data_IF_004810220504
#
_entry.id   IF_004810220504
#
_cell.length_a   1.000
_cell.length_b   1.000
_cell.length_c   1.000
_cell.angle_alpha   90.00
_cell.angle_beta   90.00
_cell.angle_gamma   90.00
#
_symmetry.space_group_name_H-M   'P 1'
#
loop_
_entity.id
_entity.type
_entity.pdbx_description
1 polymer ?
#
# COMPACT_ATOMS: atom_id res chain seq x y z
N UNK A 1 28.03 18.42 -20.68
CA UNK A 1 27.47 18.59 -20.23
C UNK A 1 25.94 17.98 -19.60
N UNK A 2 25.55 17.80 -18.56
CA UNK A 2 24.21 16.52 -18.49
C UNK A 2 23.04 18.08 -18.53
N UNK A 3 22.43 18.19 -19.66
CA UNK A 3 21.35 18.92 -19.27
C UNK A 3 19.82 18.92 -18.82
N UNK A 4 20.17 17.85 -18.08
CA UNK A 4 18.97 17.89 -16.49
C UNK A 4 19.61 18.81 -15.78
N UNK A 5 19.23 19.99 -15.94
CA UNK A 5 19.18 20.74 -14.50
C UNK A 5 19.10 22.61 -15.52
N UNK A 6 18.70 23.00 -16.62
CA UNK A 6 18.80 24.14 -17.34
C UNK A 6 17.66 24.64 -17.20
N UNK A 7 16.72 24.35 -16.93
CA UNK A 7 14.87 24.45 -16.94
C UNK A 7 13.98 23.45 -15.74
N UNK A 8 14.36 22.29 -15.11
CA UNK A 8 13.89 21.66 -13.49
C UNK A 8 14.40 22.35 -12.46
N UNK A 9 13.59 22.03 -11.53
CA UNK A 9 13.94 22.84 -10.08
C UNK A 9 13.86 21.57 -9.51
N UNK A 10 13.72 20.01 -9.58
CA UNK A 10 13.77 19.02 -9.20
C UNK A 10 12.18 17.46 -9.69
N UNK A 11 12.18 16.43 -9.02
CA UNK A 11 11.61 15.61 -9.38
C UNK A 11 10.66 15.16 -8.46
N UNK A 12 9.63 14.71 -8.27
CA UNK A 12 8.63 14.00 -7.37
C UNK A 12 8.41 12.71 -8.50
N UNK A 13 8.51 11.50 -6.74
CA UNK A 13 8.55 10.08 -7.45
C UNK A 13 7.23 9.84 -6.14
N UNK A 14 7.50 8.23 -6.52
CA UNK A 14 6.76 7.08 -5.83
C UNK A 14 7.82 7.12 -4.15
N UNK A 15 7.77 6.58 -3.78
CA UNK A 15 8.16 6.45 -1.79
C UNK A 15 9.07 5.12 -2.05
N UNK A 16 9.04 4.76 -3.07
CA UNK A 16 9.91 3.44 -2.74
C UNK A 16 11.06 3.44 -2.37
N UNK A 17 11.84 2.62 -1.82
CA UNK A 17 13.33 2.72 -1.49
C UNK A 17 14.23 2.64 -2.58
N UNK A 18 13.86 2.15 -3.65
CA UNK A 18 14.83 2.88 -4.48
C UNK A 18 14.73 4.55 -5.25
N UNK A 19 13.75 4.58 -5.26
CA UNK A 19 13.87 6.40 -5.31
C UNK A 19 14.20 6.80 -4.27
N UNK A 20 14.06 6.94 -3.19
CA UNK A 20 14.30 7.37 -1.90
C UNK A 20 16.20 7.07 -1.60
N UNK A 21 16.57 6.36 -2.73
CA UNK A 21 18.28 5.76 -2.68
C UNK A 21 18.55 6.49 -3.49
N UNK A 22 18.33 6.85 -5.07
CA UNK A 22 18.25 7.67 -5.98
C UNK A 22 17.90 9.13 -5.82
N UNK A 23 17.40 9.74 -4.84
CA UNK A 23 17.04 11.16 -4.53
C UNK A 23 18.29 11.49 -3.62
N UNK A 24 19.05 10.62 -2.61
CA UNK A 24 20.41 10.94 -2.01
C UNK A 24 21.24 11.34 -3.05
N UNK A 25 21.64 9.82 -4.05
CA UNK A 25 22.77 10.51 -5.47
C UNK A 25 22.41 11.96 -5.84
N UNK A 26 20.94 11.83 -6.23
CA UNK A 26 20.56 13.11 -6.77
C UNK A 26 20.85 14.86 -6.10
N UNK A 27 20.76 14.46 -5.07
CA UNK A 27 20.98 15.69 -4.21
C UNK A 27 22.50 16.33 -4.35
N UNK A 28 22.82 15.01 -4.18
CA UNK A 28 24.74 14.99 -4.13
C UNK A 28 25.33 15.57 -5.55
N UNK A 29 24.18 15.48 -6.69
CA UNK A 29 24.61 16.01 -8.08
C UNK A 29 23.96 16.93 -8.28
N UNK A 30 23.10 17.61 -8.08
CA UNK A 30 22.20 19.06 -7.71
C UNK A 30 21.36 19.30 -6.46
N UNK A 31 22.60 20.05 -5.77
CA UNK A 31 22.46 20.34 -4.50
C UNK A 31 21.21 21.08 -4.25
N UNK A 32 20.89 22.31 -5.32
CA UNK A 32 20.28 23.77 -5.54
C UNK A 32 18.84 22.98 -6.31
N UNK A 33 18.12 21.47 -5.93
CA UNK A 33 17.46 21.15 -6.36
C UNK A 33 16.46 20.11 -5.64
N UNK A 34 15.30 20.12 -5.65
CA UNK A 34 14.79 18.91 -5.00
C UNK A 34 14.45 17.45 -5.40
N UNK A 35 14.20 16.87 -4.71
CA UNK A 35 13.85 15.39 -4.99
C UNK A 35 13.10 14.12 -3.54
N UNK A 36 11.92 14.84 -4.13
CA UNK A 36 10.60 13.89 -3.02
C UNK A 36 9.92 13.13 -3.54
N UNK A 37 9.29 12.51 -2.19
CA UNK A 37 8.15 11.56 -2.65
C UNK A 37 6.88 12.26 -2.87
N UNK A 38 5.94 11.58 -3.62
CA UNK A 38 4.86 11.56 -3.65
C UNK A 38 3.80 11.49 -2.71
N UNK A 39 3.02 12.43 -2.50
CA UNK A 39 1.86 12.53 -1.56
C UNK A 39 0.41 11.48 -1.71
N UNK A 40 0.07 11.60 -2.86
CA UNK A 40 -0.71 10.59 -2.78
C UNK A 40 -0.66 9.56 -2.94
N UNK A 41 0.80 9.00 -3.40
CA UNK A 41 1.28 7.47 -2.89
C UNK A 41 1.64 7.13 -1.65
N UNK A 42 2.24 8.38 -0.87
CA UNK A 42 2.42 8.03 1.08
C UNK A 42 0.52 8.19 1.40
N UNK A 43 -0.48 8.96 0.94
CA UNK A 43 -1.38 8.67 1.28
C UNK A 43 -2.33 7.18 0.86
N UNK A 44 -1.70 6.74 -0.35
CA UNK A 44 -2.56 5.50 -0.51
C UNK A 44 -1.69 4.21 0.27
N UNK A 45 -0.17 4.61 0.58
CA UNK A 45 0.31 3.66 1.85
C UNK A 45 -0.90 3.86 3.07
N UNK A 46 -1.13 4.85 3.32
CA UNK A 46 -1.69 5.27 4.59
C UNK A 46 -3.18 4.67 4.64
N UNK A 47 -3.50 4.72 3.49
CA UNK A 47 -4.74 3.85 3.24
C UNK A 47 -5.02 2.45 3.68
N UNK A 48 -3.76 1.86 3.27
CA UNK A 48 -3.58 0.47 3.09
C UNK A 48 -2.99 0.17 4.12
N UNK A 49 -2.15 0.91 5.18
CA UNK A 49 -1.87 0.50 6.03
C UNK A 49 -3.14 0.42 7.54
N UNK A 50 -3.82 1.04 7.39
CA UNK A 50 -4.94 1.11 7.89
C UNK A 50 -6.12 -0.40 7.70
N UNK A 51 -6.24 -0.43 6.33
CA UNK A 51 -7.17 -1.75 5.88
C UNK A 51 -6.17 -2.82 5.85
N UNK A 52 -4.62 -2.35 6.41
CA UNK A 52 -4.01 -3.82 6.40
C UNK A 52 -3.53 -4.27 7.49
N UNK A 53 -4.40 -3.82 8.50
CA UNK A 53 -4.51 -4.58 10.12
C UNK A 53 -5.33 -5.80 9.96
N UNK A 54 -4.70 -6.62 10.53
CA UNK A 54 -4.43 -8.14 11.37
C UNK A 54 -4.87 -8.10 12.59
N UNK A 55 -5.72 -9.54 12.69
CA UNK A 55 -5.81 -10.16 14.43
C UNK A 55 -5.07 -10.15 14.51
N UNK A 56 -4.65 -10.75 15.99
CA UNK A 56 -3.53 -10.99 16.71
C UNK A 56 -4.21 -11.92 17.65
N UNK A 57 -3.78 -13.61 18.64
CA UNK A 57 -3.86 -13.61 19.31
C UNK A 57 -3.63 -13.17 20.81
N UNK A 58 -4.28 -12.99 21.25
CA UNK A 58 -4.23 -12.03 22.91
C UNK A 58 -3.33 -13.02 23.79
N UNK A 59 -2.45 -11.92 24.45
CA UNK A 59 -1.55 -13.27 25.50
C UNK A 59 -1.95 -13.56 26.47
N UNK A 60 -2.29 -14.86 26.96
CA UNK A 60 -3.06 -15.57 27.69
C UNK A 60 -4.26 -16.34 26.60
N UNK A 61 -3.91 -16.19 25.21
CA UNK A 61 -4.94 -16.83 24.51
C UNK A 61 -6.12 -16.44 24.01
N UNK A 62 -7.18 -16.95 22.98
CA UNK A 62 -8.62 -16.97 22.95
C UNK A 62 -8.55 -15.94 21.63
N UNK A 63 -9.76 -15.59 20.75
CA UNK A 63 -9.42 -15.74 19.57
C UNK A 63 -8.92 -14.44 19.09
N UNK A 64 -8.38 -14.57 17.98
CA UNK A 64 -8.03 -13.27 17.44
C UNK A 64 -8.66 -12.11 17.16
N UNK A 65 -7.94 -11.19 17.80
CA UNK A 65 -8.84 -9.91 17.66
C UNK A 65 -7.81 -8.64 17.32
N UNK A 66 -8.29 -7.83 16.43
CA UNK A 66 -7.26 -6.32 16.23
C UNK A 66 -6.85 -5.82 17.27
N UNK A 67 -6.34 -4.68 17.01
CA UNK A 67 -5.43 -4.03 18.24
C UNK A 67 -6.46 -3.06 18.60
N UNK A 68 -6.02 -3.17 19.90
CA UNK A 68 -7.31 -2.05 20.72
C UNK A 68 -7.22 -0.92 20.25
N UNK A 69 -8.25 -0.40 19.80
CA UNK A 69 -8.80 0.96 19.45
C UNK A 69 -8.97 1.48 17.98
N UNK A 70 -8.72 -0.22 17.44
CA UNK A 70 -9.18 -0.22 15.90
C UNK A 70 -10.54 0.12 15.45
N UNK A 71 -10.98 1.03 15.31
CA UNK A 71 -12.44 1.50 14.34
C UNK A 71 -12.87 0.94 13.38
N UNK A 72 -12.20 0.42 12.44
CA UNK A 72 -12.47 0.07 10.96
C UNK A 72 -12.22 -1.14 10.79
N UNK A 73 -13.00 -2.11 11.51
CA UNK A 73 -13.42 -3.39 11.49
C UNK A 73 -14.32 -3.69 10.38
N UNK A 74 -15.59 -3.04 10.56
CA UNK A 74 -16.62 -2.94 9.40
C UNK A 74 -16.22 -2.95 8.22
N UNK A 75 -15.71 -1.60 8.09
CA UNK A 75 -15.13 -0.98 6.56
C UNK A 75 -13.87 -2.16 6.19
N UNK A 76 -13.09 -2.62 7.11
CA UNK A 76 -12.27 -3.85 6.60
C UNK A 76 -13.12 -4.67 6.00
N UNK A 77 -13.70 -5.67 7.01
CA UNK A 77 -14.77 -6.76 6.61
C UNK A 77 -15.22 -6.12 5.20
N UNK A 78 -15.82 -5.17 4.96
CA UNK A 78 -16.84 -4.94 3.60
C UNK A 78 -15.19 -4.93 2.41
N UNK A 79 -14.54 -4.36 3.01
CA UNK A 79 -13.75 -4.41 1.41
C UNK A 79 -13.01 -5.60 0.98
N UNK A 80 -12.91 -6.37 2.16
CA UNK A 80 -12.55 -7.68 1.70
C UNK A 80 -13.86 -8.35 0.93
N UNK A 81 -14.74 -8.01 1.62
CA UNK A 81 -15.99 -9.00 0.14
C UNK A 81 -15.93 -8.55 -0.91
N UNK A 82 -16.08 -7.27 -0.88
CA UNK A 82 -15.81 -7.08 -1.85
C UNK A 82 -14.77 -7.37 -2.94
N UNK A 83 -13.32 -7.54 -2.49
CA UNK A 83 -12.55 -8.75 -3.08
C UNK A 83 -12.81 -9.44 -3.74
N UNK A 84 -13.40 -10.35 -2.75
CA UNK A 84 -13.71 -11.78 -3.07
C UNK A 84 -15.16 -11.73 -4.48
N UNK A 85 -15.82 -11.07 -4.34
CA UNK A 85 -16.96 -10.74 -5.47
C UNK A 85 -15.78 -9.86 -6.67
N UNK A 86 -15.06 -9.38 -6.39
CA UNK A 86 -13.89 -9.35 -7.82
C UNK A 86 -13.43 -10.15 -8.62
N UNK A 87 -12.63 -11.10 -7.47
CA UNK A 87 -12.30 -11.96 -7.80
C UNK A 87 -13.19 -12.90 -8.03
N UNK A 88 -14.35 -13.39 -8.01
CA UNK A 88 -15.18 -14.28 -8.89
C UNK A 88 -15.09 -13.75 -10.06
N UNK A 89 -15.30 -12.80 -10.78
CA UNK A 89 -15.51 -12.24 -12.09
C UNK A 89 -14.76 -12.00 -12.34
N UNK A 90 -13.44 -11.91 -12.18
CA UNK A 90 -11.93 -12.23 -12.68
C UNK A 90 -11.66 -13.19 -13.17
N UNK A 91 -11.81 -14.49 -12.01
CA UNK A 91 -12.01 -16.11 -12.20
C UNK A 91 -13.32 -16.96 -12.19
N UNK A 92 -14.06 -16.82 -13.40
CA UNK A 92 -15.32 -17.64 -12.80
C UNK A 92 -15.67 -18.94 -12.47
N UNK A 93 -14.06 -19.54 -12.68
CA UNK A 93 -14.06 -20.91 -12.71
C UNK A 93 -13.32 -21.13 -11.33
N UNK A 94 -12.84 -20.57 -10.77
CA UNK A 94 -11.95 -21.36 -9.38
C UNK A 94 -13.04 -21.40 -8.33
N UNK A 95 -13.83 -20.71 -7.79
CA UNK A 95 -15.18 -20.81 -7.04
C UNK A 95 -15.18 -22.50 -7.07
N UNK A 96 -15.81 -23.00 -8.36
CA UNK A 96 -16.59 -24.32 -9.11
C UNK A 96 -15.78 -25.33 -8.21
N UNK A 97 -14.61 -25.31 -7.58
CA UNK A 97 -13.25 -26.42 -7.27
C UNK A 97 -13.97 -27.00 -5.90
N UNK A 98 -14.62 -26.09 -4.78
CA UNK A 98 -14.81 -26.25 -3.82
C UNK A 98 -16.23 -26.18 -3.09
N UNK A 99 -16.99 -26.51 -4.24
CA UNK A 99 -18.20 -26.39 -3.93
C UNK A 99 -18.50 -27.72 -3.82
N UNK A 100 -19.50 -28.47 -2.64
CA UNK A 100 -20.15 -29.45 -2.63
C UNK A 100 -20.93 -30.52 -3.95
N UNK A 101 -19.97 -31.23 -4.19
CA UNK A 101 -20.72 -32.24 -5.39
C UNK A 101 -21.98 -32.62 -5.11
N UNK A 102 -23.00 -32.07 -6.12
CA UNK A 102 -24.50 -32.69 -5.68
C UNK A 102 -24.32 -33.81 -5.47
#
# INVERSE_FOLDING_TARGET
MDGIGDNTVGCVTDNTAANKKAWKELEQKYPNHFFHGCVCHRLNLFVKDIFGARKKIPEGGGPAQYPDGYIFEDLLLFTADCKDIVSFFHHPHAPMANLPKA
#
